data_IF_380336030592
#
_entry.id   IF_380336030592
#
_cell.length_a   1.000
_cell.length_b   1.000
_cell.length_c   1.000
_cell.angle_alpha   90.00
_cell.angle_beta   90.00
_cell.angle_gamma   90.00
#
_symmetry.space_group_name_H-M   'P 1'
#
loop_
_entity.id
_entity.type
_entity.pdbx_description
1 polymer ?
#
# COMPACT_ATOMS: atom_id res chain seq x y z
N UNK A 1 -11.63 4.52 -18.56
CA UNK A 1 -11.05 3.53 -18.97
C UNK A 1 -10.16 3.10 -18.44
N UNK A 2 -9.82 1.72 -17.52
CA UNK A 2 -8.56 1.47 -16.84
C UNK A 2 -7.70 0.51 -17.44
N UNK A 3 -6.47 0.67 -17.62
CA UNK A 3 -5.82 -0.14 -18.21
C UNK A 3 -3.89 0.35 -17.87
N UNK A 4 -3.75 -0.74 -16.36
CA UNK A 4 -2.49 -0.53 -15.78
C UNK A 4 -1.96 -1.80 -15.35
N UNK A 5 -0.72 -2.60 -16.03
CA UNK A 5 -0.47 -4.21 -15.97
C UNK A 5 1.04 -3.64 -14.79
N UNK A 6 1.03 -4.69 -13.54
CA UNK A 6 2.00 -5.11 -13.20
C UNK A 6 2.53 -6.91 -12.39
N UNK A 7 2.82 -7.52 -13.56
CA UNK A 7 3.03 -8.95 -13.48
C UNK A 7 4.20 -9.40 -12.51
N UNK A 8 4.25 -9.67 -11.67
CA UNK A 8 5.35 -10.07 -10.50
C UNK A 8 4.65 -11.65 -10.56
N UNK A 9 6.03 -13.33 -10.78
CA UNK A 9 5.90 -14.03 -10.68
C UNK A 9 6.28 -14.33 -9.35
N UNK A 10 5.00 -14.22 -8.01
CA UNK A 10 5.72 -14.86 -6.47
C UNK A 10 5.11 -16.23 -6.19
N UNK A 11 5.90 -16.23 -5.23
CA UNK A 11 6.31 -17.93 -5.06
C UNK A 11 5.31 -18.35 -3.82
N UNK A 12 4.11 -18.71 -3.75
CA UNK A 12 3.09 -19.04 -2.18
C UNK A 12 2.65 -17.73 -1.91
N UNK A 13 1.07 -18.04 -1.56
CA UNK A 13 0.20 -17.07 -0.81
C UNK A 13 -0.89 -18.67 0.03
N UNK A 14 -0.82 -18.60 1.24
CA UNK A 14 -1.81 -19.61 1.90
C UNK A 14 -2.77 -20.44 1.17
N UNK A 15 -2.46 -21.66 2.09
CA UNK A 15 -3.64 -21.96 2.23
C UNK A 15 -5.12 -22.79 2.09
N UNK A 16 -4.91 -22.58 0.76
CA UNK A 16 -6.18 -23.02 0.03
C UNK A 16 -5.55 -24.00 -1.16
N UNK A 17 -5.98 -25.13 -1.64
CA UNK A 17 -4.95 -25.73 -3.39
C UNK A 17 -5.72 -24.68 -4.37
N UNK A 18 -5.33 -23.48 -4.33
CA UNK A 18 -5.98 -23.25 -5.65
C UNK A 18 -5.69 -24.55 -6.80
N UNK A 19 -6.47 -24.48 -7.68
CA UNK A 19 -6.53 -25.74 -8.87
C UNK A 19 -5.52 -25.33 -9.94
N UNK A 20 -4.19 -25.94 -9.91
CA UNK A 20 -2.43 -25.38 -10.98
C UNK A 20 -2.21 -24.82 -9.84
N UNK A 21 -2.75 -24.29 -8.68
CA UNK A 21 -1.03 -23.52 -7.76
C UNK A 21 -1.18 -22.09 -8.30
N UNK A 22 -2.14 -21.50 -9.28
CA UNK A 22 -1.55 -20.04 -9.81
C UNK A 22 -3.13 -18.87 -9.43
N UNK A 23 -2.39 -17.95 -9.05
CA UNK A 23 -3.34 -16.63 -8.95
C UNK A 23 -3.06 -15.46 -9.62
N UNK A 24 -3.87 -14.65 -10.22
CA UNK A 24 -3.68 -13.17 -10.78
C UNK A 24 -3.97 -12.58 -9.01
N UNK A 25 -3.10 -11.40 -8.86
CA UNK A 25 -3.89 -10.77 -7.79
C UNK A 25 -3.60 -9.06 -8.31
N UNK A 26 -5.24 -8.43 -8.41
CA UNK A 26 -5.37 -7.11 -8.82
C UNK A 26 -5.62 -6.80 -8.22
N UNK A 27 -4.71 -5.21 -7.76
CA UNK A 27 -5.03 -4.18 -6.84
C UNK A 27 -4.88 -3.19 -7.42
N UNK A 28 -5.94 -2.33 -7.20
CA UNK A 28 -6.09 -0.35 -7.99
C UNK A 28 -6.81 0.17 -7.10
N UNK A 29 -7.04 1.13 -7.28
CA UNK A 29 -7.64 2.52 -6.54
C UNK A 29 -7.52 3.67 -7.76
N UNK A 30 -8.88 4.33 -7.83
CA UNK A 30 -9.55 6.02 -8.60
C UNK A 30 -9.65 6.68 -7.75
N UNK A 31 -8.82 7.22 -6.39
CA UNK A 31 -9.24 7.53 -5.25
C UNK A 31 -9.11 9.33 -5.83
N UNK A 32 -8.31 9.55 -7.04
CA UNK A 32 -9.03 10.92 -7.06
C UNK A 32 -10.15 11.17 -7.46
N UNK A 33 -10.99 10.38 -8.31
CA UNK A 33 -12.60 10.70 -8.44
C UNK A 33 -13.35 10.65 -7.13
N UNK A 34 -13.19 10.24 -5.30
CA UNK A 34 -13.64 10.38 -4.32
C UNK A 34 -13.03 11.85 -3.66
N UNK A 35 -12.03 12.48 -4.04
CA UNK A 35 -11.07 13.69 -3.29
C UNK A 35 -11.93 14.61 -4.10
N UNK A 36 -11.90 15.71 -2.92
CA UNK A 36 -12.67 16.82 -3.22
C UNK A 36 -11.71 17.53 -3.78
N UNK A 37 -11.64 18.14 -5.10
CA UNK A 37 -10.37 19.20 -5.34
C UNK A 37 -10.56 20.46 -4.41
N UNK A 38 -11.34 21.07 -3.67
CA UNK A 38 -11.59 21.86 -2.82
C UNK A 38 -10.75 21.83 -1.34
N UNK A 39 -10.73 20.38 -1.22
CA UNK A 39 -9.94 19.75 -0.15
C UNK A 39 -7.89 20.05 0.15
N UNK A 40 -7.98 21.00 -0.05
CA UNK A 40 -6.07 21.05 0.12
C UNK A 40 -5.22 19.66 1.03
N UNK A 41 -6.13 19.15 2.55
CA UNK A 41 -5.89 18.24 3.10
C UNK A 41 -5.16 16.79 2.27
N UNK A 42 -6.03 16.89 1.21
CA UNK A 42 -6.14 15.37 0.36
C UNK A 42 -5.94 15.59 -0.68
N UNK A 43 -6.11 17.05 -1.83
CA UNK A 43 -5.90 17.09 -3.02
C UNK A 43 -5.02 16.55 -3.93
N UNK A 44 -3.55 16.78 -3.41
CA UNK A 44 -2.17 17.44 -3.69
C UNK A 44 -2.21 15.08 -3.46
N UNK A 45 -2.66 14.62 -2.30
CA UNK A 45 -1.64 13.16 -2.02
C UNK A 45 -1.78 12.11 -2.71
N UNK A 46 -2.82 12.25 -3.65
CA UNK A 46 -3.65 10.63 -4.31
C UNK A 46 -3.32 10.71 -5.29
N UNK A 47 -3.01 9.51 -6.17
CA UNK A 47 -2.78 9.45 -7.63
C UNK A 47 -4.02 8.02 -7.74
N UNK A 48 -3.91 7.64 -8.86
CA UNK A 48 -4.46 6.52 -9.45
C UNK A 48 -3.89 5.62 -10.42
N UNK A 49 -3.65 4.59 -9.50
CA UNK A 49 -3.20 3.02 -10.47
C UNK A 49 -3.80 1.61 -10.59
N UNK A 50 -3.39 0.62 -11.01
CA UNK A 50 -3.75 -0.44 -11.33
C UNK A 50 -2.45 -1.04 -11.33
N UNK A 51 -2.68 -2.76 -10.99
CA UNK A 51 -1.14 -3.51 -10.90
C UNK A 51 -2.05 -4.86 -10.99
N UNK A 52 -0.84 -6.18 -11.32
CA UNK A 52 -1.83 -7.10 -11.78
C UNK A 52 -0.83 -8.50 -11.50
N UNK A 53 -0.71 -8.74 -10.39
CA UNK A 53 0.70 -9.70 -9.95
C UNK A 53 0.38 -11.26 -10.14
N UNK A 54 0.88 -11.91 -10.91
CA UNK A 54 0.85 -13.09 -11.01
C UNK A 54 1.38 -14.30 -10.38
N UNK A 55 0.89 -15.01 -8.91
CA UNK A 55 1.80 -16.07 -7.91
C UNK A 55 1.31 -17.14 -8.52
N UNK A 56 2.68 -17.98 -8.68
CA UNK A 56 2.46 -19.23 -8.43
C UNK A 56 3.55 -20.12 -7.51
N UNK A 57 2.84 -21.55 -7.23
CA UNK A 57 3.62 -22.36 -6.09
C UNK A 57 4.10 -22.99 -7.37
N UNK A 58 5.20 -23.20 -6.21
CA UNK A 58 6.73 -24.45 -7.13
C UNK A 58 6.76 -25.56 -6.32
N UNK A 59 7.84 -26.84 -6.28
CA UNK A 59 8.77 -27.21 -5.56
C UNK A 59 10.35 -25.74 -5.27
N UNK A 60 10.97 -26.19 -4.18
CA UNK A 60 11.53 -25.68 -3.92
C UNK A 60 11.44 -23.96 -3.36
N UNK A 61 10.47 -23.39 -3.48
CA UNK A 61 9.78 -22.18 -3.02
C UNK A 61 10.23 -21.70 -1.47
N UNK A 62 10.53 -20.15 -1.22
CA UNK A 62 10.92 -20.17 0.17
C UNK A 62 9.72 -19.62 0.90
N UNK A 63 9.91 -20.23 2.28
CA UNK A 63 8.64 -19.42 2.86
C UNK A 63 7.95 -18.29 2.90
N UNK A 64 6.76 -17.82 3.22
CA UNK A 64 6.69 -16.14 2.93
C UNK A 64 5.97 -16.49 4.40
N UNK A 65 6.72 -14.83 5.30
CA UNK A 65 5.79 -14.82 6.75
C UNK A 65 5.07 -13.62 6.39
N UNK A 66 3.58 -13.34 7.22
CA UNK A 66 2.42 -12.75 7.44
C UNK A 66 2.80 -12.53 8.24
N UNK A 67 2.07 -11.02 8.99
CA UNK A 67 1.82 -10.26 10.00
C UNK A 67 0.81 -9.50 9.71
N UNK A 68 -0.72 -9.68 10.59
CA UNK A 68 -1.75 -8.36 10.21
C UNK A 68 -2.50 -7.86 10.66
N UNK A 69 -3.46 -7.24 10.80
CA UNK A 69 -4.17 -6.20 12.06
C UNK A 69 -5.02 -5.35 11.76
N UNK A 70 -6.05 -5.54 12.54
CA UNK A 70 -7.15 -4.49 12.51
C UNK A 70 -7.38 -3.58 13.45
N UNK A 71 -7.98 -2.49 14.07
CA UNK A 71 -8.87 -1.55 14.48
C UNK A 71 -9.76 -0.72 13.92
N UNK A 72 -11.29 -1.18 14.29
CA UNK A 72 -12.11 -0.70 13.74
C UNK A 72 -12.84 0.89 14.38
N UNK A 73 -11.80 0.97 15.35
CA UNK A 73 -12.40 2.07 15.93
C UNK A 73 -11.91 3.58 15.16
N UNK A 74 -10.38 2.98 14.25
CA UNK A 74 -10.07 4.12 13.84
C UNK A 74 -10.89 4.89 12.23
N UNK A 75 -12.19 3.82 12.54
CA UNK A 75 -13.12 4.58 11.10
C UNK A 75 -13.12 5.91 10.70
N UNK A 76 -13.24 6.63 11.96
CA UNK A 76 -13.66 7.95 11.42
C UNK A 76 -12.59 8.99 10.77
N UNK A 77 -11.33 8.61 11.27
CA UNK A 77 -9.94 9.06 10.54
C UNK A 77 -9.71 9.17 9.67
N UNK A 78 -10.27 8.17 8.26
CA UNK A 78 -10.08 7.83 7.43
C UNK A 78 -11.27 7.33 6.39
N UNK A 79 -12.37 7.66 5.73
CA UNK A 79 -13.34 7.07 5.61
C UNK A 79 -14.04 8.11 4.11
N UNK A 80 -14.96 7.59 3.69
CA UNK A 80 -15.84 8.26 2.77
C UNK A 80 -17.79 7.87 3.34
N UNK A 81 -18.01 9.03 3.99
CA UNK A 81 -19.22 8.96 4.83
C UNK A 81 -20.22 8.75 4.31
N UNK A 82 -20.61 9.06 2.94
CA UNK A 82 -22.09 8.91 1.87
C UNK A 82 -21.26 8.09 1.04
N UNK A 83 -22.76 7.79 0.12
CA UNK A 83 -22.95 6.85 -0.93
C UNK A 83 -22.57 5.10 -0.99
N UNK A 84 -22.15 4.94 0.44
CA UNK A 84 -22.77 3.19 0.92
C UNK A 84 -24.14 3.16 1.00
N UNK A 85 -24.51 2.10 1.87
CA UNK A 85 -25.88 1.67 2.68
C UNK A 85 -26.50 1.95 4.24
N UNK A 86 -24.98 2.65 4.54
CA UNK A 86 -25.25 2.68 5.93
C UNK A 86 -25.70 4.69 5.82
N UNK A 87 -25.33 5.39 5.17
CA UNK A 87 -25.46 6.65 4.02
C UNK A 87 -25.73 6.43 2.61
N UNK A 88 -26.64 6.26 2.53
CA UNK A 88 -27.29 6.50 0.75
C UNK A 88 -27.19 8.22 0.37
N UNK A 89 -26.98 8.23 -0.80
CA UNK A 89 -26.60 9.50 -1.64
C UNK A 89 -28.02 10.05 -1.68
N UNK A 90 -27.79 11.75 -1.63
CA UNK A 90 -29.05 12.31 -1.35
C UNK A 90 -28.38 14.11 -1.70
N UNK A 91 -29.19 14.77 -1.98
CA UNK A 91 -29.40 15.75 -2.38
C UNK A 91 -28.52 16.41 -1.08
N UNK A 92 -28.60 16.51 0.17
CA UNK A 92 -28.05 16.61 1.40
C UNK A 92 -26.51 16.00 1.25
N UNK A 93 -26.46 15.09 0.78
CA UNK A 93 -25.09 14.67 1.26
C UNK A 93 -23.56 14.79 -0.09
N UNK A 94 -24.54 15.07 -0.79
CA UNK A 94 -23.46 15.71 -1.80
C UNK A 94 -22.84 17.18 -1.97
N UNK A 95 -23.64 18.11 -0.75
CA UNK A 95 -23.39 19.36 -0.77
C UNK A 95 -22.21 19.78 -0.67
N UNK A 96 -21.31 19.92 -0.75
CA UNK A 96 -19.54 20.75 -0.49
C UNK A 96 -19.84 21.71 0.23
N UNK A 97 -19.05 21.51 1.38
CA UNK A 97 -19.26 22.54 2.53
C UNK A 97 -18.23 22.82 3.10
N UNK A 98 -17.60 23.67 3.76
CA UNK A 98 -16.63 24.22 4.64
C UNK A 98 -16.35 23.40 5.60
N UNK A 99 -15.62 22.56 6.21
CA UNK A 99 -16.06 21.57 7.57
C UNK A 99 -14.86 22.41 8.35
N UNK A 100 -14.92 21.84 9.83
CA UNK A 100 -13.99 22.33 10.68
C UNK A 100 -12.21 21.95 10.71
N UNK A 101 -12.04 21.43 10.30
CA UNK A 101 -10.60 20.86 9.80
C UNK A 101 -10.01 21.94 8.60
N UNK A 102 -11.07 22.98 7.78
CA UNK A 102 -10.62 23.89 6.91
C UNK A 102 -10.93 23.39 5.33
N UNK A 103 -11.31 21.83 5.12
CA UNK A 103 -11.60 21.08 4.32
C UNK A 103 -12.57 21.59 3.76
N UNK A 104 -12.95 22.16 2.52
CA UNK A 104 -14.11 21.51 1.51
C UNK A 104 -14.58 20.51 0.43
N UNK A 105 -15.83 20.13 1.52
CA UNK A 105 -15.95 18.73 1.43
C UNK A 105 -17.53 18.54 1.13
N UNK A 106 -17.85 17.43 0.52
CA UNK A 106 -19.27 16.31 0.95
C UNK A 106 -18.74 15.57 1.81
N UNK A 107 -20.08 14.79 2.11
CA UNK A 107 -20.10 13.39 2.46
C UNK A 107 -19.46 12.69 1.66
N UNK A 108 -20.19 12.31 0.26
CA UNK A 108 -19.42 11.52 -0.59
C UNK A 108 -18.21 11.81 -0.96
N UNK A 109 -17.25 12.50 -0.30
CA UNK A 109 -15.53 12.54 -0.64
C UNK A 109 -15.28 11.73 0.77
N UNK A 110 -13.83 12.11 0.02
CA UNK A 110 -13.05 11.33 1.23
C UNK A 110 -12.50 12.27 2.53
N UNK A 111 -12.44 11.62 3.42
CA UNK A 111 -12.41 12.28 4.88
C UNK A 111 -11.11 11.66 5.42
N UNK A 112 -9.76 12.37 5.50
CA UNK A 112 -8.41 12.07 6.35
C UNK A 112 -8.08 12.94 7.27
N UNK A 113 -7.96 12.54 8.91
CA UNK A 113 -7.45 13.37 9.24
C UNK A 113 -6.30 12.43 9.74
N UNK A 114 -5.48 13.21 9.14
CA UNK A 114 -3.82 13.26 8.92
C UNK A 114 -3.17 12.84 10.46
N UNK A 115 -3.30 13.87 11.47
CA UNK A 115 -2.61 13.71 12.78
C UNK A 115 -2.79 12.26 13.21
N UNK A 116 -4.46 11.77 13.37
CA UNK A 116 -4.53 10.60 13.49
C UNK A 116 -4.12 9.22 13.20
N UNK A 117 -4.05 9.43 11.53
CA UNK A 117 -3.39 8.66 11.01
C UNK A 117 -2.02 8.75 10.90
N UNK A 118 -0.93 9.17 11.18
CA UNK A 118 0.52 9.62 11.75
C UNK A 118 0.17 8.97 13.14
N UNK A 119 -0.08 9.37 14.05
CA UNK A 119 0.17 9.17 14.77
C UNK A 119 -0.21 7.35 15.00
N UNK A 120 -1.20 6.60 14.58
CA UNK A 120 -1.69 5.04 14.25
C UNK A 120 -0.43 4.33 13.87
N UNK A 121 -0.06 5.26 12.74
CA UNK A 121 1.15 4.62 11.70
C UNK A 121 2.74 4.14 12.08
N UNK A 122 2.97 5.82 12.92
CA UNK A 122 4.15 5.33 13.81
C UNK A 122 4.21 4.27 15.11
N UNK A 123 2.57 4.14 15.68
CA UNK A 123 2.47 3.02 16.72
C UNK A 123 2.55 2.09 16.51
N UNK A 124 1.72 1.48 15.32
CA UNK A 124 1.67 0.26 14.71
C UNK A 124 2.88 -0.79 13.94
N UNK A 125 3.32 0.79 12.83
CA UNK A 125 4.16 -0.17 11.69
C UNK A 125 5.41 -0.81 12.12
N UNK A 126 6.05 0.41 12.85
CA UNK A 126 7.63 -0.60 13.38
C UNK A 126 7.39 -1.75 14.25
N UNK A 127 6.35 -2.28 14.89
CA UNK A 127 6.25 -3.41 15.42
C UNK A 127 5.57 -4.48 14.90
N UNK A 128 5.19 -4.17 13.70
CA UNK A 128 4.58 -4.77 12.70
C UNK A 128 5.78 -5.51 11.41
N UNK A 129 7.04 -4.42 11.48
CA UNK A 129 7.95 -4.81 10.79
C UNK A 129 9.30 -5.80 11.17
N UNK A 130 8.98 -5.30 12.66
CA UNK A 130 10.15 -5.91 13.18
C UNK A 130 9.66 -7.27 13.42
N UNK A 131 8.13 -8.18 14.37
CA UNK A 131 7.26 -8.92 14.16
C UNK A 131 7.48 -9.65 12.88
N UNK A 132 7.12 -9.03 11.83
CA UNK A 132 7.39 -10.22 10.60
C UNK A 132 8.68 -10.66 10.04
N UNK A 133 9.85 -9.46 11.04
CA UNK A 133 11.28 -10.02 10.41
C UNK A 133 11.28 -11.18 11.58
N UNK A 134 11.22 -10.84 12.60
CA UNK A 134 10.83 -11.70 13.60
C UNK A 134 10.76 -13.38 13.11
N UNK A 135 9.53 -13.84 12.96
CA UNK A 135 8.89 -14.50 11.94
C UNK A 135 10.20 -15.21 11.23
N UNK A 136 10.41 -14.70 10.15
CA UNK A 136 11.34 -14.74 9.21
C UNK A 136 13.05 -15.17 9.67
N UNK A 137 12.75 -15.07 11.01
CA UNK A 137 14.45 -14.86 11.55
C UNK A 137 15.38 -14.66 10.81
N UNK A 138 15.17 -13.19 10.38
CA UNK A 138 15.68 -12.03 10.06
C UNK A 138 16.14 -10.57 10.72
N UNK A 139 17.15 -10.49 10.30
CA UNK A 139 17.44 -8.61 11.06
C UNK A 139 17.41 -8.16 9.79
N UNK A 140 17.50 -6.56 10.51
CA UNK A 140 17.89 -5.42 9.61
C UNK A 140 18.45 -5.74 8.30
N UNK A 141 19.80 -6.34 8.78
CA UNK A 141 20.70 -6.62 7.59
C UNK A 141 20.62 -7.45 6.67
N UNK A 142 20.00 -8.42 7.10
CA UNK A 142 19.45 -9.46 5.88
C UNK A 142 18.38 -9.30 4.90
N UNK A 143 17.66 -7.57 5.31
CA UNK A 143 16.64 -7.12 4.32
C UNK A 143 17.21 -6.16 3.40
N UNK A 144 17.18 -6.26 1.99
CA UNK A 144 17.85 -6.06 0.64
C UNK A 144 16.60 -4.65 0.34
N UNK A 145 15.60 -4.26 0.90
CA UNK A 145 14.95 -3.82 0.72
C UNK A 145 12.76 -3.78 1.35
N UNK A 146 12.98 -2.19 2.23
CA UNK A 146 11.45 -2.22 2.73
C UNK A 146 10.89 -1.31 1.56
N UNK A 147 9.45 -2.32 1.76
CA UNK A 147 9.05 -1.42 0.13
C UNK A 147 7.11 -1.14 0.91
N UNK A 148 7.29 -0.20 1.55
CA UNK A 148 6.06 -0.02 2.72
C UNK A 148 5.15 0.76 1.52
N UNK A 149 3.95 0.66 2.02
CA UNK A 149 2.27 1.79 1.48
C UNK A 149 2.76 3.15 1.27
N UNK A 150 3.00 3.69 0.08
CA UNK A 150 3.65 4.96 -0.24
C UNK A 150 2.61 5.79 0.07
N UNK A 151 2.22 6.23 1.43
CA UNK A 151 1.75 6.91 2.02
C UNK A 151 1.72 8.68 1.56
N UNK A 152 2.97 9.05 2.64
CA UNK A 152 3.89 10.05 1.43
C UNK A 152 5.25 9.84 2.56
N UNK A 153 6.67 10.73 1.71
CA UNK A 153 7.76 10.99 2.01
C UNK A 153 7.87 10.99 3.33
N UNK A 154 6.82 11.92 4.07
CA UNK A 154 7.41 12.47 5.46
C UNK A 154 7.40 10.97 6.75
N UNK A 155 5.86 10.16 5.99
CA UNK A 155 5.37 9.15 7.37
C UNK A 155 6.83 8.12 6.62
N UNK A 156 7.14 7.88 5.83
CA UNK A 156 8.22 6.50 5.04
C UNK A 156 9.57 6.87 6.46
N UNK A 157 9.72 8.36 6.22
CA UNK A 157 11.09 8.36 6.93
C UNK A 157 11.02 8.39 8.41
N UNK A 158 9.70 8.97 8.53
CA UNK A 158 9.63 9.03 10.34
C UNK A 158 10.16 7.37 10.83
N UNK A 159 9.21 6.55 10.02
CA UNK A 159 9.17 5.14 10.31
C UNK A 159 10.58 4.58 10.21
N UNK A 160 11.48 4.56 8.94
CA UNK A 160 12.94 4.65 8.70
C UNK A 160 13.68 5.31 9.96
N UNK A 161 13.46 6.21 10.57
CA UNK A 161 14.36 6.79 11.22
C UNK A 161 13.65 5.86 12.97
N UNK A 162 12.83 6.04 13.20
CA UNK A 162 12.46 4.74 14.60
C UNK A 162 13.11 4.03 14.69
N UNK A 163 13.14 2.98 13.16
CA UNK A 163 13.34 1.78 13.22
C UNK A 163 15.10 1.50 12.93
N UNK A 164 15.76 2.64 12.75
CA UNK A 164 17.02 3.05 12.47
C UNK A 164 17.44 2.02 11.35
N UNK A 165 16.54 2.08 9.96
CA UNK A 165 16.58 1.32 8.41
C UNK A 165 17.52 2.11 8.03
N UNK A 166 18.56 1.90 7.10
CA UNK A 166 19.35 2.32 5.76
C UNK A 166 18.14 2.49 5.16
N UNK A 167 18.68 4.48 5.11
CA UNK A 167 18.18 4.74 3.94
C UNK A 167 17.80 4.49 2.30
N UNK A 168 18.93 4.10 1.97
CA UNK A 168 18.97 3.30 0.89
C UNK A 168 18.46 2.39 0.41
N UNK A 169 17.79 1.49 1.52
CA UNK A 169 17.23 0.29 1.75
C UNK A 169 15.60 0.63 1.31
N UNK A 170 15.18 1.85 2.05
CA UNK A 170 14.02 2.30 2.49
C UNK A 170 13.23 2.90 0.50
N UNK A 171 12.12 2.06 0.09
CA UNK A 171 11.98 2.16 -1.15
C UNK A 171 10.84 3.84 -1.03
N UNK A 172 11.00 4.94 -1.50
CA UNK A 172 10.00 5.71 -2.25
C UNK A 172 9.79 6.14 -3.50
N UNK A 173 8.90 6.10 -4.10
CA UNK A 173 8.42 5.69 -5.06
C UNK A 173 7.08 6.84 -5.78
N UNK A 174 6.51 7.24 -4.47
CA UNK A 174 5.32 8.22 -4.90
C UNK A 174 5.98 9.36 -5.76
N UNK A 175 7.00 9.95 -5.54
CA UNK A 175 7.25 11.26 -6.39
C UNK A 175 6.32 11.84 -7.92
N UNK A 176 6.23 10.76 -8.72
CA UNK A 176 5.36 11.04 -10.04
C UNK A 176 4.22 10.74 -10.28
N UNK A 177 3.62 9.02 -8.86
CA UNK A 177 2.31 9.07 -8.49
C UNK A 177 1.78 9.24 -7.59
N UNK A 178 1.99 10.00 -6.82
CA UNK A 178 1.73 9.96 -5.46
C UNK A 178 1.23 8.57 -4.27
N UNK A 179 -0.41 8.73 -3.72
CA UNK A 179 -0.30 7.91 -3.11
C UNK A 179 -1.60 7.04 -4.11
N UNK A 180 -0.85 6.42 -4.55
CA UNK A 180 -2.08 4.71 -5.00
C UNK A 180 -2.60 4.01 -4.44
N UNK A 181 -3.23 3.95 -3.66
CA UNK A 181 -3.29 2.99 -2.59
C UNK A 181 -3.09 1.77 -2.27
N UNK A 182 -4.47 0.97 -2.82
CA UNK A 182 -3.74 -0.64 -2.76
C UNK A 182 -2.51 -1.02 -3.65
N UNK A 183 -2.34 -0.12 -4.93
CA UNK A 183 -1.64 -0.71 -5.88
C UNK A 183 0.12 0.01 -5.66
N UNK A 184 0.02 1.00 -4.46
CA UNK A 184 1.63 1.08 -4.24
C UNK A 184 2.92 0.59 -4.24
N UNK A 185 2.65 -0.32 -3.65
CA UNK A 185 3.47 -1.65 -3.14
C UNK A 185 3.86 -1.80 -4.40
N UNK A 186 2.99 -2.57 -5.58
CA UNK A 186 3.31 -2.92 -6.79
C UNK A 186 3.94 -1.98 -7.61
N UNK A 187 3.51 -0.70 -7.85
CA UNK A 187 4.19 -0.18 -8.11
C UNK A 187 5.21 0.54 -7.78
N UNK A 188 5.83 0.59 -6.33
CA UNK A 188 6.95 1.03 -6.06
C UNK A 188 8.20 -0.24 -6.79
N UNK A 189 7.45 -1.55 -6.53
CA UNK A 189 8.44 -2.80 -6.37
C UNK A 189 9.01 -2.51 -8.20
N UNK A 190 8.01 -1.96 -9.20
CA UNK A 190 8.36 -1.59 -10.71
C UNK A 190 8.95 -0.48 -10.60
N UNK A 191 8.78 0.31 -10.15
CA UNK A 191 9.71 1.59 -11.16
C UNK A 191 11.26 2.01 -10.06
N UNK A 192 11.26 1.21 -9.00
CA UNK A 192 12.44 1.38 -7.87
C UNK A 192 13.21 -0.03 -8.22
N UNK A 193 12.58 -1.32 -8.15
CA UNK A 193 13.37 -2.21 -8.22
C UNK A 193 13.04 -3.55 -9.65
N UNK A 194 12.68 -3.33 -10.29
CA UNK A 194 12.26 -3.64 -11.52
C UNK A 194 13.83 -4.55 -12.21
N UNK A 195 14.61 -3.71 -12.44
CA UNK A 195 16.04 -4.58 -12.99
C UNK A 195 16.53 -5.31 -11.91
N UNK A 196 16.70 -5.19 -10.58
CA UNK A 196 17.28 -5.94 -9.42
C UNK A 196 16.71 -7.60 -9.75
N UNK A 197 15.41 -7.07 -9.34
CA UNK A 197 14.59 -8.29 -9.43
C UNK A 197 14.53 -9.49 -10.34
N UNK A 198 14.41 -8.35 -11.79
CA UNK A 198 14.44 -9.59 -13.28
C UNK A 198 16.16 -9.88 -12.74
N UNK A 199 17.54 -9.59 -12.15
CA UNK A 199 18.90 -10.72 -12.25
C UNK A 199 19.04 -10.77 -11.11
N UNK A 200 18.18 -10.91 -10.25
CA UNK A 200 18.60 -11.53 -8.46
C UNK A 200 17.75 -11.43 -7.87
N UNK A 201 17.85 -12.73 -6.77
CA UNK A 201 16.96 -12.80 -5.67
C UNK A 201 16.97 -11.83 -3.97
N UNK A 202 16.28 -11.32 -3.66
CA UNK A 202 16.41 -10.14 -2.62
C UNK A 202 15.40 -10.54 -1.63
N UNK A 203 15.50 -10.53 0.05
CA UNK A 203 15.23 -10.79 0.79
C UNK A 203 14.10 -8.90 0.68
N UNK A 204 12.70 -9.29 0.57
CA UNK A 204 11.99 -8.00 1.15
C UNK A 204 10.91 -8.07 1.67
N UNK A 205 10.78 -6.88 2.80
CA UNK A 205 10.10 -6.92 3.57
C UNK A 205 8.88 -6.00 3.07
N UNK A 206 7.75 -6.11 2.95
CA UNK A 206 6.63 -5.39 2.60
C UNK A 206 5.77 -4.92 3.67
N UNK A 207 5.33 -3.74 3.69
CA UNK A 207 4.05 -3.19 4.50
C UNK A 207 3.03 -2.47 3.73
N UNK A 208 1.62 -2.90 3.95
CA UNK A 208 0.60 -2.04 3.64
C UNK A 208 -0.32 -1.64 4.94
N UNK A 209 -0.85 -0.43 5.19
CA UNK A 209 -1.11 0.35 6.02
C UNK A 209 -2.12 1.29 6.25
N UNK A 210 -3.27 1.51 6.12
CA UNK A 210 -4.05 2.48 6.11
C UNK A 210 -5.71 1.74 6.88
N UNK A 211 -6.70 2.57 5.62
CA UNK A 211 -8.01 2.35 5.88
C UNK A 211 -8.69 1.43 6.61
N UNK A 212 -9.34 1.11 7.48
CA UNK A 212 -9.49 1.70 8.86
C UNK A 212 -9.71 1.12 9.92
N UNK A 213 -8.79 0.98 11.12
CA UNK A 213 -7.33 1.10 10.70
C UNK A 213 -7.30 -0.79 10.07
N UNK A 214 -6.54 -0.79 9.16
CA UNK A 214 -5.76 -2.37 8.65
C UNK A 214 -4.11 -2.06 8.54
N UNK A 215 -3.68 -3.22 8.69
CA UNK A 215 -2.19 -3.06 8.37
C UNK A 215 -1.71 -4.48 7.93
N UNK A 216 -0.81 -4.82 7.21
CA UNK A 216 -0.65 -6.16 7.11
C UNK A 216 1.26 -5.70 6.36
N UNK A 217 1.60 -6.91 6.94
CA UNK A 217 3.27 -7.20 6.56
C UNK A 217 3.61 -8.45 5.89
N UNK A 218 4.68 -8.16 5.19
CA UNK A 218 5.20 -9.77 4.37
C UNK A 218 6.74 -9.43 4.32
N UNK A 219 7.17 -10.76 4.95
CA UNK A 219 8.55 -10.66 4.63
C UNK A 219 8.81 -12.34 3.61
N UNK A 220 9.18 -11.78 2.44
CA UNK A 220 9.36 -12.96 1.64
C UNK A 220 10.60 -12.74 0.90
N UNK A 221 11.32 -13.73 0.24
CA UNK A 221 12.47 -13.91 -1.27
C UNK A 221 12.04 -14.02 -2.15
N UNK A 222 11.99 -13.10 -2.89
CA UNK A 222 12.05 -13.32 -4.54
C UNK A 222 12.89 -12.22 -5.48
N UNK A 223 13.00 -12.70 -6.64
CA UNK A 223 13.79 -12.71 -7.74
C UNK A 223 13.99 -12.98 -8.85
N UNK A 224 14.63 -13.11 -10.06
CA UNK A 224 14.31 -13.59 -11.53
C UNK A 224 12.86 -13.93 -11.73
N UNK A 225 12.26 -12.58 -11.51
CA UNK A 225 11.20 -12.08 -11.83
C UNK A 225 10.46 -11.72 -13.18
N UNK A 226 9.75 -12.01 -14.13
CA UNK A 226 9.62 -11.00 -15.23
C UNK A 226 8.97 -9.45 -14.27
N UNK A 227 9.80 -8.56 -14.91
CA UNK A 227 8.95 -7.47 -14.87
C UNK A 227 9.00 -6.83 -15.93
N UNK A 228 7.58 -6.48 -16.60
CA UNK A 228 7.08 -5.73 -17.41
C UNK A 228 7.30 -4.03 -17.35
N UNK A 229 7.37 -3.81 -18.39
CA UNK A 229 7.51 -1.95 -18.42
C UNK A 229 6.22 -1.44 -17.71
N UNK A 230 6.14 -0.08 -16.93
CA UNK A 230 5.20 0.34 -16.61
C UNK A 230 4.35 0.84 -17.73
N UNK A 231 2.91 0.60 -17.68
CA UNK A 231 2.04 1.13 -19.02
C UNK A 231 1.88 2.41 -17.84
N UNK A 232 2.02 3.69 -18.88
CA UNK A 232 1.02 4.93 -19.05
C UNK A 232 -0.08 5.33 -19.70
N UNK A 233 -1.28 5.28 -19.13
CA UNK A 233 -2.46 5.73 -19.97
C UNK A 233 -2.19 7.20 -20.28
N UNK A 234 -1.96 8.04 -21.48
CA UNK A 234 -2.40 9.10 -21.77
C UNK A 234 -3.41 10.06 -21.88
#
# INVERSE_FOLDING_TARGET
MLRVCVWPVGRRAIGTKLAGGRALLLAGDTITRIVSPQDQSVATLFGDAGSATAIECGPGDSEMHFQFGTDGAGQEHLMVRAGGFRYPRSEQTAERKLREDGGVRSDEDLFMNGAEIFAFTLRTVPPLLSGVMEQAGWSVADVDAFVMHQANRFILQHIAKRMRLPAERVVIAMEDFGNTSSASIPLALTVSLAERLKSSQMNLVLAGFGVGFSWAAAALRCGNLCMPDLVQAG
#
